data_IF_303527166556
#
_entry.id   IF_303527166556
#
_cell.length_a   1.000
_cell.length_b   1.000
_cell.length_c   1.000
_cell.angle_alpha   90.00
_cell.angle_beta   90.00
_cell.angle_gamma   90.00
#
_symmetry.space_group_name_H-M   'P 1'
#
loop_
_entity.id
_entity.type
_entity.pdbx_description
1 polymer ?
#
# COMPACT_ATOMS: atom_id res chain seq x y z
N UNK A 1 2.75 14.69 -44.35
CA UNK A 1 2.52 14.84 -43.05
C UNK A 1 2.89 13.31 -42.07
N UNK A 2 3.76 13.49 -41.18
CA UNK A 2 3.89 12.30 -40.07
C UNK A 2 2.39 12.23 -38.92
N UNK A 3 2.08 10.88 -38.92
CA UNK A 3 1.16 11.04 -37.76
C UNK A 3 1.56 10.86 -36.25
N UNK A 4 0.04 11.22 -35.53
CA UNK A 4 0.09 11.65 -34.08
C UNK A 4 0.54 10.09 -33.50
N UNK A 5 1.02 10.52 -31.96
CA UNK A 5 0.72 9.91 -31.08
C UNK A 5 2.04 8.80 -30.71
N UNK A 6 2.87 8.98 -29.77
CA UNK A 6 3.03 8.02 -28.20
C UNK A 6 3.80 9.42 -27.70
N UNK A 7 2.68 9.31 -26.19
CA UNK A 7 2.81 9.85 -25.25
C UNK A 7 3.72 9.17 -24.44
N UNK A 8 5.26 9.87 -24.70
CA UNK A 8 6.70 9.27 -23.47
C UNK A 8 6.29 8.90 -22.55
N UNK A 9 6.24 8.01 -21.83
CA UNK A 9 6.27 7.87 -20.05
C UNK A 9 7.91 9.04 -19.78
N UNK A 10 8.05 9.56 -19.07
CA UNK A 10 9.14 10.56 -18.46
C UNK A 10 9.93 10.01 -17.84
N UNK A 11 9.83 8.47 -17.71
CA UNK A 11 10.65 7.76 -16.74
C UNK A 11 11.46 6.71 -17.54
N UNK A 12 12.69 6.42 -17.50
CA UNK A 12 13.34 5.30 -17.99
C UNK A 12 13.44 4.31 -17.11
N UNK A 13 12.67 2.91 -17.31
CA UNK A 13 12.72 2.07 -16.01
C UNK A 13 14.17 1.08 -16.00
N UNK A 14 15.36 1.57 -16.77
CA UNK A 14 16.25 0.88 -16.90
C UNK A 14 17.08 1.93 -15.89
N UNK A 15 17.11 3.45 -15.76
CA UNK A 15 17.24 4.22 -15.03
C UNK A 15 16.76 4.58 -13.38
N UNK A 16 15.35 3.90 -13.63
CA UNK A 16 15.32 3.77 -11.89
C UNK A 16 15.85 2.36 -11.39
N UNK A 17 15.94 1.65 -11.71
CA UNK A 17 16.32 0.25 -11.10
C UNK A 17 17.93 0.28 -11.27
N UNK A 18 18.49 1.45 -11.72
CA UNK A 18 20.29 1.71 -10.71
C UNK A 18 20.00 2.43 -10.06
N UNK A 19 19.07 2.97 -9.01
CA UNK A 19 18.56 3.41 -7.90
C UNK A 19 19.02 2.70 -7.13
N UNK A 20 19.69 2.45 -6.01
CA UNK A 20 20.18 1.21 -4.50
C UNK A 20 19.16 1.06 -4.13
N UNK A 21 18.78 2.68 -3.15
CA UNK A 21 17.94 2.66 -2.16
C UNK A 21 16.40 2.45 -2.87
N UNK A 22 16.23 1.53 -2.64
CA UNK A 22 14.11 1.45 -2.65
C UNK A 22 13.31 2.19 -2.08
N UNK A 23 13.94 3.23 -1.08
CA UNK A 23 13.33 4.56 -0.83
C UNK A 23 12.97 5.50 -1.70
N UNK A 24 14.60 5.85 -1.93
CA UNK A 24 14.73 7.01 -3.48
C UNK A 24 14.04 6.55 -4.34
N UNK A 25 14.35 5.24 -4.52
CA UNK A 25 13.33 4.65 -6.02
C UNK A 25 11.75 4.36 -6.12
N UNK A 26 11.25 3.93 -4.74
CA UNK A 26 9.78 4.41 -5.13
C UNK A 26 9.36 5.99 -4.75
N UNK A 27 9.88 6.22 -4.16
CA UNK A 27 9.98 8.23 -4.04
C UNK A 27 9.96 8.28 -5.74
N UNK A 28 10.76 7.95 -6.03
CA UNK A 28 10.99 8.84 -7.84
C UNK A 28 9.61 8.22 -8.43
N UNK A 29 9.70 6.90 -8.19
CA UNK A 29 8.47 6.41 -9.02
C UNK A 29 6.84 7.19 -8.81
N UNK A 30 6.65 7.16 -7.40
CA UNK A 30 5.65 7.76 -6.91
C UNK A 30 5.41 9.23 -7.47
N UNK A 31 6.32 9.61 -6.98
CA UNK A 31 6.52 11.27 -7.27
C UNK A 31 6.13 11.62 -9.31
N UNK A 32 7.27 10.90 -9.88
CA UNK A 32 6.54 11.16 -11.71
C UNK A 32 5.55 10.48 -12.03
N UNK A 33 4.72 9.51 -10.79
CA UNK A 33 3.51 8.77 -11.47
C UNK A 33 2.75 10.43 -11.26
N UNK A 34 2.31 11.02 -9.88
CA UNK A 34 1.42 11.88 -9.25
C UNK A 34 2.05 13.28 -10.36
N UNK A 35 3.03 13.48 -10.52
CA UNK A 35 3.43 14.33 -11.48
C UNK A 35 2.90 14.61 -12.76
N UNK A 36 2.92 13.58 -13.42
CA UNK A 36 2.25 13.21 -14.65
C UNK A 36 0.89 12.95 -14.39
N UNK A 37 -0.07 12.73 -13.63
CA UNK A 37 -1.23 12.83 -13.36
C UNK A 37 -2.30 14.24 -12.40
N UNK A 38 -1.58 15.18 -13.02
CA UNK A 38 -1.86 16.46 -13.11
C UNK A 38 -3.67 16.52 -14.14
N UNK A 39 -4.03 15.64 -14.23
CA UNK A 39 -5.51 15.11 -14.51
C UNK A 39 -5.93 14.03 -14.47
N UNK A 40 -6.02 13.50 -13.11
CA UNK A 40 -7.21 12.52 -12.76
C UNK A 40 -8.47 13.12 -12.85
N UNK A 41 -9.70 12.87 -13.53
CA UNK A 41 -10.73 13.21 -13.51
C UNK A 41 -11.79 12.98 -12.16
N UNK A 42 -10.83 12.33 -11.14
CA UNK A 42 -11.63 11.76 -10.24
C UNK A 42 -11.06 12.82 -8.54
N UNK A 43 -10.99 13.64 -8.41
CA UNK A 43 -11.00 14.31 -6.94
C UNK A 43 -10.90 13.51 -5.97
N UNK A 44 -9.87 13.10 -5.32
CA UNK A 44 -9.81 12.49 -4.07
C UNK A 44 -10.29 13.61 -2.96
N UNK A 45 -11.47 13.22 -2.13
CA UNK A 45 -11.77 13.02 -0.72
C UNK A 45 -11.51 14.18 0.02
N UNK A 46 -12.00 15.65 0.09
CA UNK A 46 -11.23 16.28 0.95
C UNK A 46 -11.99 15.85 2.39
N UNK A 47 -11.07 16.14 3.46
CA UNK A 47 -11.72 15.60 4.84
C UNK A 47 -13.15 17.10 5.32
N UNK A 48 -13.97 16.73 4.32
CA UNK A 48 -15.04 17.62 4.57
C UNK A 48 -16.19 17.20 5.47
N UNK A 49 -16.80 17.96 6.42
CA UNK A 49 -17.78 17.60 6.76
C UNK A 49 -18.64 17.07 6.63
N UNK A 50 -18.93 15.52 6.55
CA UNK A 50 -20.14 14.75 5.43
C UNK A 50 -21.70 15.84 5.44
N UNK A 51 -22.02 15.68 6.55
CA UNK A 51 -23.60 16.21 6.94
C UNK A 51 -23.93 16.35 8.04
N UNK A 52 -24.77 17.21 7.91
CA UNK A 52 -25.76 16.81 9.97
C UNK A 52 -27.03 15.91 9.70
N UNK A 53 -26.97 15.27 10.43
CA UNK A 53 -27.96 14.19 10.74
C UNK A 53 -28.49 14.52 11.94
N UNK A 54 -30.02 14.40 11.57
CA UNK A 54 -31.06 14.50 12.71
C UNK A 54 -30.72 13.01 13.81
N UNK A 55 -30.82 13.43 15.27
CA UNK A 55 -30.14 12.56 16.07
C UNK A 55 -31.58 11.63 15.83
N UNK A 56 -31.26 10.04 15.99
CA UNK A 56 -32.25 8.84 16.40
C UNK A 56 -32.18 8.04 17.60
N UNK A 57 -32.43 7.43 18.33
CA UNK A 57 -32.80 7.09 19.45
C UNK A 57 -31.81 6.00 19.25
N UNK A 58 -30.47 5.73 19.65
CA UNK A 58 -29.95 4.61 19.74
C UNK A 58 -28.42 5.49 19.21
N UNK A 59 -28.53 6.53 18.97
CA UNK A 59 -27.20 7.05 18.58
C UNK A 59 -25.98 7.83 19.90
N UNK A 60 -24.99 7.64 19.97
CA UNK A 60 -23.77 7.75 21.09
C UNK A 60 -24.45 9.62 21.40
N UNK A 61 -24.58 9.82 22.27
CA UNK A 61 -24.87 11.77 23.05
C UNK A 61 -23.30 12.12 22.57
N UNK A 62 -22.38 11.85 22.76
CA UNK A 62 -21.28 12.45 22.39
C UNK A 62 -21.24 13.09 21.21
N UNK A 63 -21.14 12.47 19.82
CA UNK A 63 -21.41 13.36 18.84
C UNK A 63 -22.53 13.96 18.51
N UNK A 64 -22.79 14.75 19.59
CA UNK A 64 -23.98 15.63 19.14
C UNK A 64 -23.52 16.87 19.31
N UNK A 65 -23.93 17.38 18.43
CA UNK A 65 -23.32 19.18 17.92
C UNK A 65 -24.03 20.15 18.84
N UNK A 66 -23.53 20.45 20.35
CA UNK A 66 -24.42 21.49 21.49
C UNK A 66 -24.04 22.52 21.26
N UNK A 67 -23.36 23.03 19.63
CA UNK A 67 -23.17 24.49 19.60
C UNK A 67 -24.21 24.78 18.09
N UNK A 68 -24.87 23.72 17.46
CA UNK A 68 -25.84 23.71 16.92
C UNK A 68 -26.82 22.97 17.58
N UNK A 69 -27.38 22.67 18.64
CA UNK A 69 -28.42 22.46 19.44
C UNK A 69 -28.68 23.86 20.04
N UNK A 70 -27.82 24.28 20.64
CA UNK A 70 -27.89 25.88 21.13
C UNK A 70 -28.38 27.11 20.32
N UNK A 71 -28.20 26.56 18.91
CA UNK A 71 -28.58 27.87 17.81
C UNK A 71 -30.41 26.97 17.16
N UNK A 72 -30.34 26.17 17.08
CA UNK A 72 -31.36 25.54 16.63
C UNK A 72 -32.42 24.84 17.36
N UNK A 73 -32.75 24.49 18.59
CA UNK A 73 -32.96 23.59 19.18
C UNK A 73 -33.60 21.94 18.60
N UNK A 74 -32.93 21.43 18.04
CA UNK A 74 -32.75 20.57 16.94
C UNK A 74 -31.57 19.50 17.35
N UNK A 75 -31.85 18.17 17.98
CA UNK A 75 -30.89 17.16 17.97
C UNK A 75 -30.00 16.80 16.61
N UNK A 76 -28.77 17.56 16.49
CA UNK A 76 -28.16 17.03 15.51
C UNK A 76 -27.12 16.12 15.71
N UNK A 77 -26.76 14.77 14.88
CA UNK A 77 -25.29 14.03 15.17
C UNK A 77 -24.25 14.39 14.25
N UNK A 78 -23.32 14.64 14.26
CA UNK A 78 -22.09 15.41 13.25
C UNK A 78 -21.80 13.78 12.68
N UNK A 79 -21.62 13.39 11.33
CA UNK A 79 -21.52 12.74 10.90
C UNK A 79 -20.09 12.75 10.08
N UNK A 80 -19.12 12.37 10.50
CA UNK A 80 -17.88 11.82 10.02
C UNK A 80 -17.55 11.09 8.79
N UNK A 81 -17.46 11.58 7.70
CA UNK A 81 -16.93 10.42 6.59
C UNK A 81 -15.98 9.58 7.37
N UNK A 82 -16.35 8.13 7.72
CA UNK A 82 -14.77 7.00 7.78
C UNK A 82 -13.70 7.44 7.09
N UNK A 83 -13.05 8.22 7.44
CA UNK A 83 -11.62 7.34 6.68
C UNK A 83 -11.27 6.46 7.16
N UNK A 84 -12.01 5.75 6.19
CA UNK A 84 -11.86 3.80 6.18
C UNK A 84 -9.92 3.59 6.16
N UNK A 85 -9.59 3.74 7.20
CA UNK A 85 -8.07 3.77 7.03
C UNK A 85 -7.64 2.27 6.28
N UNK A 86 -7.23 2.13 4.95
CA UNK A 86 -7.10 0.82 4.59
C UNK A 86 -6.06 0.30 5.25
N UNK A 87 -6.14 -1.16 5.28
CA UNK A 87 -5.07 -1.98 5.92
C UNK A 87 -4.71 -3.01 4.91
N UNK A 88 -3.44 -3.07 4.50
CA UNK A 88 -2.56 -3.36 3.20
C UNK A 88 -1.75 -4.14 3.77
N UNK A 89 -1.29 -5.54 3.10
CA UNK A 89 -0.91 -6.73 3.53
C UNK A 89 -0.21 -6.59 2.67
N UNK A 90 1.25 -6.46 1.93
CA UNK A 90 2.02 -7.22 1.39
C UNK A 90 3.00 -8.39 0.98
N UNK A 91 2.02 -9.44 0.27
CA UNK A 91 2.88 -10.62 0.67
C UNK A 91 3.56 -10.94 -0.30
N UNK A 92 5.00 -10.96 -0.36
CA UNK A 92 5.85 -11.28 -0.86
C UNK A 92 6.78 -12.22 -1.27
N UNK A 93 6.49 -13.10 -2.35
CA UNK A 93 7.33 -14.16 -2.66
C UNK A 93 8.68 -14.05 -2.58
N UNK A 94 9.61 -14.98 -2.04
CA UNK A 94 11.15 -14.68 -2.14
C UNK A 94 11.73 -16.11 -2.58
N UNK A 95 10.75 -16.80 -2.97
CA UNK A 95 10.92 -18.29 -3.87
C UNK A 95 12.52 -17.94 -4.74
N UNK A 96 12.97 -19.48 -5.10
CA UNK A 96 14.18 -19.52 -6.06
C UNK A 96 13.74 -18.96 -7.34
N UNK A 97 12.41 -19.19 -7.80
CA UNK A 97 12.44 -18.91 -9.08
C UNK A 97 11.89 -17.44 -9.53
N UNK A 98 11.98 -16.60 -8.26
CA UNK A 98 11.99 -15.18 -8.16
C UNK A 98 13.35 -14.48 -8.55
N UNK A 99 14.42 -15.30 -8.08
CA UNK A 99 15.99 -14.95 -8.27
C UNK A 99 16.23 -15.10 -9.98
N UNK A 100 15.22 -15.28 -10.85
CA UNK A 100 15.34 -15.49 -12.38
C UNK A 100 15.30 -13.93 -13.16
N UNK A 101 15.87 -13.57 -13.99
CA UNK A 101 15.73 -12.06 -14.83
C UNK A 101 16.53 -12.16 -16.00
N UNK A 102 16.43 -10.77 -16.43
CA UNK A 102 16.82 -10.78 -18.02
C UNK A 102 18.76 -10.17 -17.98
N UNK A 103 19.23 -10.55 -17.30
CA UNK A 103 20.49 -9.60 -16.74
C UNK A 103 20.56 -8.34 -16.62
N UNK A 104 19.71 -7.25 -16.31
CA UNK A 104 19.58 -6.13 -15.87
C UNK A 104 19.27 -6.03 -14.48
N UNK A 105 17.59 -6.67 -14.31
CA UNK A 105 17.06 -6.72 -13.02
C UNK A 105 16.21 -8.51 -12.98
N UNK A 106 16.35 -8.39 -12.04
CA UNK A 106 15.57 -9.96 -11.40
C UNK A 106 14.26 -9.49 -10.88
N UNK A 107 13.47 -11.02 -10.85
CA UNK A 107 11.83 -10.81 -10.24
C UNK A 107 12.09 -10.25 -8.73
N UNK A 108 12.76 -10.72 -8.24
CA UNK A 108 12.89 -10.24 -7.01
C UNK A 108 13.30 -8.79 -6.73
N UNK A 109 14.10 -8.84 -7.35
CA UNK A 109 14.28 -6.91 -7.31
C UNK A 109 12.99 -6.03 -7.75
N UNK A 110 12.54 -6.09 -8.89
CA UNK A 110 11.39 -5.94 -9.35
C UNK A 110 9.88 -6.14 -8.35
N UNK A 111 9.67 -7.08 -7.84
CA UNK A 111 8.81 -7.07 -6.74
C UNK A 111 9.33 -6.36 -5.72
N UNK A 112 10.66 -6.68 -5.24
CA UNK A 112 10.70 -5.51 -4.00
C UNK A 112 10.36 -4.08 -4.47
N UNK A 113 10.95 -3.36 -5.41
CA UNK A 113 10.62 -2.30 -5.92
C UNK A 113 8.78 -1.95 -6.31
N UNK A 114 7.97 -2.98 -6.69
CA UNK A 114 6.65 -2.64 -6.73
C UNK A 114 6.51 -2.78 -5.06
N UNK A 115 6.79 -3.55 -4.52
CA UNK A 115 6.66 -3.69 -2.44
C UNK A 115 6.69 -1.99 -2.34
N UNK A 116 8.00 -1.79 -2.16
CA UNK A 116 8.59 -0.21 -1.88
C UNK A 116 7.46 0.82 -2.47
N UNK A 117 7.29 0.75 -4.00
CA UNK A 117 6.41 1.80 -4.39
C UNK A 117 5.34 2.15 -4.24
N UNK A 118 4.36 0.81 -3.64
CA UNK A 118 3.16 0.80 -3.09
C UNK A 118 3.18 0.75 -1.25
N UNK A 119 4.30 0.46 -1.14
CA UNK A 119 4.32 1.03 0.62
C UNK A 119 4.43 2.68 0.63
N UNK A 120 5.42 3.30 -0.08
CA UNK A 120 5.40 4.63 0.31
C UNK A 120 4.31 5.07 -0.27
N UNK A 121 3.44 4.65 -1.73
CA UNK A 121 2.66 5.64 -2.04
C UNK A 121 1.14 5.35 -0.86
N UNK A 122 0.72 4.10 -0.26
CA UNK A 122 0.14 3.78 0.85
C UNK A 122 0.22 4.31 1.89
N UNK A 123 1.73 4.36 2.18
CA UNK A 123 1.95 5.57 3.61
C UNK A 123 1.76 7.03 3.54
N UNK A 124 1.98 7.57 2.23
CA UNK A 124 1.34 9.15 2.03
C UNK A 124 -0.07 8.94 2.25
N UNK A 125 -0.88 8.21 1.57
CA UNK A 125 -2.43 7.84 1.95
C UNK A 125 -2.80 8.00 3.13
N UNK A 126 -2.29 7.87 4.29
CA UNK A 126 -2.36 7.46 5.73
C UNK A 126 -2.50 6.23 5.69
N UNK A 127 -2.54 4.89 4.80
CA UNK A 127 -2.98 3.95 4.88
C UNK A 127 -2.22 3.12 5.77
N UNK A 128 -2.45 1.78 6.50
CA UNK A 128 -1.77 1.00 7.44
C UNK A 128 -1.26 -0.23 6.75
N UNK A 129 0.32 0.13 6.45
CA UNK A 129 0.68 -0.79 5.39
C UNK A 129 1.57 -1.82 6.65
N UNK A 130 1.33 -3.36 5.93
CA UNK A 130 1.91 -4.50 6.90
C UNK A 130 3.28 -5.17 5.09
N UNK A 131 3.69 -5.87 5.57
CA UNK A 131 4.79 -6.96 4.72
C UNK A 131 4.70 -8.37 5.71
N UNK A 132 4.63 -8.65 4.74
CA UNK A 132 5.12 -10.84 4.51
C UNK A 132 6.17 -10.88 3.54
N UNK A 133 7.39 -11.92 3.99
CA UNK A 133 7.79 -12.33 3.44
C UNK A 133 7.69 -13.90 3.38
N UNK A 134 7.34 -14.42 1.99
CA UNK A 134 7.12 -15.94 1.97
C UNK A 134 8.62 -16.78 1.20
N UNK A 135 8.86 -17.66 2.20
CA UNK A 135 9.98 -18.18 1.95
C UNK A 135 10.40 -19.28 3.15
N UNK A 136 11.62 -20.57 2.68
CA UNK A 136 11.17 -21.36 3.92
C UNK A 136 11.55 -21.43 4.99
N UNK A 137 12.55 -20.11 4.90
CA UNK A 137 13.33 -20.79 6.13
C UNK A 137 13.23 -18.98 7.56
N UNK A 138 13.07 -17.88 6.44
CA UNK A 138 12.65 -16.80 7.14
C UNK A 138 11.35 -15.91 6.45
N UNK A 139 10.20 -16.42 7.12
CA UNK A 139 9.18 -16.08 6.79
C UNK A 139 8.97 -14.56 7.58
N UNK A 140 9.48 -13.31 7.72
CA UNK A 140 9.22 -12.13 8.46
C UNK A 140 8.43 -11.42 7.96
N UNK A 141 7.12 -11.08 9.02
CA UNK A 141 6.17 -10.14 9.36
C UNK A 141 5.89 -8.66 10.02
N UNK A 142 5.51 -8.28 9.15
CA UNK A 142 5.48 -6.59 10.03
C UNK A 142 3.90 -6.39 9.77
N UNK A 143 3.41 -6.24 10.86
CA UNK A 143 1.81 -5.99 11.10
C UNK A 143 1.36 -4.63 10.29
N UNK A 144 0.15 -4.36 9.83
CA UNK A 144 0.19 -2.86 9.22
C UNK A 144 -0.46 -1.74 10.07
N UNK A 145 0.62 -0.85 10.58
CA UNK A 145 0.41 0.37 10.74
C UNK A 145 0.98 1.61 10.42
N UNK A 146 0.28 2.73 10.20
CA UNK A 146 0.70 3.96 10.33
C UNK A 146 1.34 4.86 11.52
N UNK A 147 2.84 4.73 11.65
CA UNK A 147 3.47 5.50 12.37
C UNK A 147 4.77 6.00 11.63
N UNK A 148 5.45 6.89 12.69
CA UNK A 148 6.66 7.08 12.39
C UNK A 148 7.89 5.78 12.48
N UNK A 149 8.47 5.87 11.41
CA UNK A 149 9.92 5.26 11.52
C UNK A 149 9.49 3.80 10.61
N UNK A 150 8.34 3.42 10.58
CA UNK A 150 7.30 2.35 9.95
C UNK A 150 7.92 1.98 8.80
N UNK A 151 7.88 2.93 7.70
CA UNK A 151 8.06 2.78 6.18
C UNK A 151 9.68 2.74 6.07
N UNK A 152 10.76 3.36 7.17
CA UNK A 152 11.61 2.84 7.00
C UNK A 152 11.78 1.52 7.46
N UNK A 153 11.36 1.21 8.61
CA UNK A 153 11.29 -0.46 8.30
C UNK A 153 10.69 -1.30 7.42
N UNK A 154 9.69 -0.98 6.88
CA UNK A 154 9.34 -1.95 5.39
C UNK A 154 10.44 -1.76 4.34
N UNK A 155 11.28 -0.87 4.51
CA UNK A 155 12.25 -0.52 2.92
C UNK A 155 13.18 -1.19 3.34
N UNK A 156 13.42 -1.53 4.69
CA UNK A 156 14.69 -2.56 5.38
C UNK A 156 14.12 -3.66 5.20
N UNK A 157 13.37 -4.22 5.21
CA UNK A 157 13.00 -5.69 5.06
C UNK A 157 12.86 -6.13 3.84
N UNK A 158 12.38 -5.11 2.86
CA UNK A 158 12.37 -5.18 1.57
C UNK A 158 13.72 -4.94 0.92
N UNK A 159 15.03 -4.58 1.01
CA UNK A 159 16.01 -4.13 0.70
C UNK A 159 17.03 -5.90 1.46
N UNK A 160 16.82 -6.61 1.91
CA UNK A 160 17.28 -7.74 2.87
C UNK A 160 17.30 -9.00 1.24
N UNK A 161 18.44 -9.24 0.89
CA UNK A 161 18.78 -10.62 -0.07
C UNK A 161 17.77 -11.90 0.35
N UNK A 162 17.03 -11.92 -0.40
CA UNK A 162 16.26 -14.17 -0.52
C UNK A 162 17.48 -14.42 -0.53
N UNK A 163 17.67 -15.61 0.37
CA UNK A 163 18.51 -16.20 0.07
C UNK A 163 17.87 -17.48 -0.80
N UNK A 164 16.65 -17.43 -1.17
CA UNK A 164 16.57 -18.36 -2.28
C UNK A 164 15.86 -19.96 -2.58
N UNK A 165 15.52 -20.54 -0.93
CA UNK A 165 15.43 -21.83 -1.32
C UNK A 165 13.60 -21.67 -1.62
N UNK A 166 13.24 -23.45 -1.63
CA UNK A 166 11.91 -23.64 -2.24
C UNK A 166 10.86 -23.18 -1.36
N UNK A 167 10.10 -22.29 -1.86
CA UNK A 167 9.06 -21.41 -1.18
C UNK A 167 7.73 -22.24 -1.12
N UNK A 168 7.28 -22.20 -0.20
CA UNK A 168 5.58 -22.64 -0.40
C UNK A 168 4.89 -21.57 -0.01
N UNK A 169 4.57 -21.04 -0.79
CA UNK A 169 3.89 -20.07 -1.01
C UNK A 169 2.14 -20.17 -0.34
N UNK A 170 1.50 -21.14 -0.38
CA UNK A 170 0.45 -21.62 0.16
C UNK A 170 0.42 -21.98 1.56
N UNK A 171 1.81 -22.07 2.54
CA UNK A 171 2.15 -22.23 3.36
C UNK A 171 1.90 -20.86 4.29
N UNK A 172 3.32 -19.78 3.43
CA UNK A 172 3.50 -18.31 3.98
C UNK A 172 1.62 -17.53 3.99
N UNK A 173 0.79 -17.97 2.55
CA UNK A 173 -0.34 -17.18 2.57
C UNK A 173 -1.28 -17.70 3.87
N UNK A 174 -1.60 -19.22 3.97
CA UNK A 174 -2.25 -19.42 4.94
C UNK A 174 -1.69 -19.02 6.54
N UNK A 175 -0.10 -18.89 6.53
CA UNK A 175 0.23 -17.91 7.93
C UNK A 175 0.19 -16.85 8.19
N UNK A 176 0.15 -15.83 6.97
CA UNK A 176 -0.49 -14.64 6.82
C UNK A 176 -2.40 -14.30 7.11
N UNK A 177 -3.09 -15.36 6.65
CA UNK A 177 -4.47 -15.35 7.16
C UNK A 177 -4.79 -15.49 8.63
N UNK A 178 -3.77 -16.32 9.52
CA UNK A 178 -3.92 -16.65 10.61
C UNK A 178 -3.20 -15.27 11.43
N UNK A 179 -2.04 -14.54 10.82
CA UNK A 179 -2.00 -13.41 11.78
C UNK A 179 -2.59 -12.33 11.17
N UNK A 180 -3.43 -12.05 10.25
CA UNK A 180 -4.53 -11.31 9.84
C UNK A 180 -5.81 -11.32 11.00
N UNK A 181 -5.55 -10.30 11.88
CA UNK A 181 -6.56 -10.16 12.96
C UNK A 181 -7.71 -9.01 12.79
N UNK A 182 -7.57 -8.51 11.44
CA UNK A 182 -8.20 -7.29 11.18
C UNK A 182 -8.79 -7.47 9.65
N UNK A 183 -9.99 -6.85 8.94
CA UNK A 183 -10.16 -6.98 7.38
C UNK A 183 -9.08 -6.03 7.05
N UNK A 184 -8.82 -6.11 5.76
CA UNK A 184 -7.72 -5.51 4.91
C UNK A 184 -7.45 -6.14 3.61
N UNK A 185 -6.99 -5.36 2.67
CA UNK A 185 -6.35 -5.93 1.23
C UNK A 185 -5.18 -6.52 1.62
N UNK A 186 -4.78 -7.95 0.79
CA UNK A 186 -3.76 -8.89 0.42
C UNK A 186 -3.05 -8.15 -0.82
N UNK A 187 -2.37 -8.06 -0.73
CA UNK A 187 -1.41 -7.84 -2.29
C UNK A 187 -0.48 -8.93 -2.46
N UNK A 188 -0.50 -10.05 -3.17
CA UNK A 188 -0.09 -10.85 -3.74
C UNK A 188 1.13 -10.33 -4.59
N UNK A 189 2.64 -10.20 -4.56
CA UNK A 189 3.79 -10.34 -5.37
C UNK A 189 4.35 -11.43 -5.54
N UNK A 190 3.92 -12.20 -6.96
CA UNK A 190 5.08 -13.69 -7.06
C UNK A 190 4.86 -13.61 -8.86
N UNK A 191 5.77 -14.89 -8.90
CA UNK A 191 5.42 -15.10 -10.60
C UNK A 191 4.52 -16.13 -10.28
N UNK A 192 4.29 -16.88 -8.99
CA UNK A 192 3.10 -18.07 -8.74
C UNK A 192 3.66 -19.56 -9.52
N UNK A 193 4.89 -19.46 -9.61
CA UNK A 193 6.21 -20.63 -9.71
C UNK A 193 6.18 -21.33 -8.55
N UNK A 194 4.87 -22.58 -8.64
CA UNK A 194 5.33 -23.97 -7.05
C UNK A 194 4.78 -24.66 -7.57
N UNK A 195 5.24 -25.76 -7.11
CA UNK A 195 4.96 -27.36 -7.15
C UNK A 195 3.51 -27.30 -6.91
N UNK A 196 2.66 -27.86 -8.21
CA UNK A 196 1.26 -28.59 -7.95
C UNK A 196 0.56 -29.11 -6.71
#
# INVERSE_FOLDING_TARGET
>A
MPKRSNQRWFIDPAAIMQIKSLTLRAKTIVEGFTAGLHRSPLHGFSVEFAEYRPYVIGDDPRNLDWKLLARTDRYYVKQYEDETNRRCYLAIDQSRSMAYGNGLVTKAQYAQTLAATLAYYLHLQRDAVGIMTCGTQSSEFIPPRHRHGHLQQLMHLLEQESEGRDSNLAEGLTHLAGLSKRRGLVVLISDLLTDP
#
